data_IF_239983823985
#
_entry.id   IF_239983823985
#
_cell.length_a   1.000
_cell.length_b   1.000
_cell.length_c   1.000
_cell.angle_alpha   90.00
_cell.angle_beta   90.00
_cell.angle_gamma   90.00
#
_symmetry.space_group_name_H-M   'P 1'
#
loop_
_entity.id
_entity.type
_entity.pdbx_description
1 polymer ?
#
# COMPACT_ATOMS: atom_id res chain seq x y z
N UNK A 1 27.70 -9.37 -0.29
CA UNK A 1 27.49 -9.84 -1.47
C UNK A 1 27.09 -9.85 -2.41
N UNK A 2 26.92 -8.40 -3.47
CA UNK A 2 26.23 -7.91 -4.63
C UNK A 2 25.52 -9.66 -5.34
N UNK A 3 24.56 -9.51 -4.89
CA UNK A 3 23.47 -10.57 -5.32
C UNK A 3 23.47 -10.07 -6.81
N UNK A 4 23.98 -10.94 -7.52
CA UNK A 4 24.70 -9.73 -9.38
C UNK A 4 23.56 -10.13 -9.93
N UNK A 5 22.76 -9.17 -10.58
CA UNK A 5 21.90 -9.11 -11.61
C UNK A 5 22.88 -8.57 -12.58
N UNK A 6 22.57 -9.61 -13.95
CA UNK A 6 23.72 -9.40 -15.24
C UNK A 6 23.01 -8.20 -15.27
N UNK A 7 22.92 -6.81 -15.35
CA UNK A 7 22.51 -5.80 -15.98
C UNK A 7 22.93 -5.16 -17.63
N UNK A 8 24.53 -5.84 -18.33
CA UNK A 8 24.30 -5.65 -19.31
C UNK A 8 23.09 -7.13 -20.18
N UNK A 9 22.62 -7.87 -19.75
CA UNK A 9 21.65 -9.05 -20.39
C UNK A 9 20.39 -8.05 -20.38
N UNK A 10 20.04 -7.48 -18.96
CA UNK A 10 18.68 -6.66 -18.58
C UNK A 10 19.07 -5.08 -19.89
N UNK A 11 20.22 -4.69 -20.22
CA UNK A 11 20.02 -3.24 -21.44
C UNK A 11 19.62 -3.77 -22.22
N UNK A 12 20.54 -5.07 -23.16
CA UNK A 12 20.13 -5.49 -24.64
C UNK A 12 18.43 -5.94 -24.68
N UNK A 13 17.92 -6.73 -23.65
CA UNK A 13 16.53 -7.18 -23.41
C UNK A 13 15.58 -5.91 -23.67
N UNK A 14 15.82 -4.87 -22.72
CA UNK A 14 15.02 -3.60 -22.44
C UNK A 14 15.35 -2.46 -24.14
N UNK A 15 16.30 -2.49 -24.63
CA UNK A 15 16.34 -2.30 -25.69
C UNK A 15 15.62 -2.79 -26.88
N UNK A 16 15.74 -3.94 -26.65
CA UNK A 16 14.66 -4.85 -28.50
C UNK A 16 13.32 -4.37 -27.44
N UNK A 17 13.15 -5.27 -26.72
CA UNK A 17 11.67 -5.11 -26.10
C UNK A 17 10.62 -3.75 -26.46
N UNK A 18 11.52 -2.69 -25.55
CA UNK A 18 11.30 -1.23 -25.57
C UNK A 18 11.01 -0.15 -26.77
N UNK A 19 12.19 -0.96 -28.09
CA UNK A 19 12.44 -0.17 -29.19
C UNK A 19 13.48 1.01 -28.73
N UNK A 20 14.77 0.58 -27.52
CA UNK A 20 15.51 1.92 -27.20
C UNK A 20 16.83 1.84 -27.89
N UNK A 21 16.77 1.28 -29.34
CA UNK A 21 17.85 0.71 -29.87
C UNK A 21 18.54 2.09 -30.53
N UNK A 22 17.60 3.44 -30.40
CA UNK A 22 18.17 4.19 -31.29
C UNK A 22 18.61 5.62 -29.52
N UNK A 23 18.53 4.65 -28.53
CA UNK A 23 18.63 5.90 -27.54
C UNK A 23 20.16 5.64 -26.48
N UNK A 24 21.14 7.10 -27.09
CA UNK A 24 22.15 6.93 -26.71
C UNK A 24 22.94 7.24 -25.39
N UNK A 25 23.64 6.45 -24.94
CA UNK A 25 24.16 6.30 -23.36
C UNK A 25 23.81 5.01 -22.92
N UNK A 26 25.18 4.24 -22.42
CA UNK A 26 24.71 3.34 -21.27
C UNK A 26 23.71 3.22 -20.17
N UNK A 27 23.10 1.74 -19.85
CA UNK A 27 22.41 1.69 -18.75
C UNK A 27 22.97 2.64 -17.39
N UNK A 28 21.93 3.34 -16.72
CA UNK A 28 21.96 3.77 -15.67
C UNK A 28 21.20 3.12 -14.62
N UNK A 29 21.55 2.97 -13.39
CA UNK A 29 20.74 1.85 -12.61
C UNK A 29 20.60 2.67 -11.09
N UNK A 30 19.75 3.02 -10.56
CA UNK A 30 19.53 3.73 -8.89
C UNK A 30 18.76 2.41 -8.42
N UNK A 31 18.96 2.05 -7.38
CA UNK A 31 17.69 1.31 -6.11
C UNK A 31 17.17 2.39 -5.26
N UNK A 32 15.71 2.06 -4.96
CA UNK A 32 15.01 3.49 -4.16
C UNK A 32 15.26 2.37 -3.31
N UNK A 33 16.03 3.13 -2.15
CA UNK A 33 16.37 2.52 -0.77
C UNK A 33 14.81 2.42 0.31
N UNK A 34 13.89 2.48 -0.03
CA UNK A 34 12.45 2.04 0.47
C UNK A 34 11.84 0.74 0.19
N UNK A 35 11.43 0.20 1.74
CA UNK A 35 10.90 -1.07 1.66
C UNK A 35 11.98 -2.69 1.53
N UNK A 36 11.50 -3.31 2.11
CA UNK A 36 11.59 -4.50 2.45
C UNK A 36 11.28 -5.60 1.61
N UNK A 37 10.03 -5.38 0.89
CA UNK A 37 9.40 -6.60 -0.31
C UNK A 37 9.73 -6.70 -1.12
N UNK A 38 9.68 -6.05 -2.37
CA UNK A 38 10.17 -5.86 -3.67
C UNK A 38 11.05 -4.98 -3.65
N UNK A 39 12.38 -5.44 -4.63
CA UNK A 39 13.92 -4.40 -4.80
C UNK A 39 12.85 -4.03 -6.52
N UNK A 40 13.18 -2.28 -5.75
CA UNK A 40 12.38 -1.33 -7.48
C UNK A 40 14.14 -0.40 -7.59
N UNK A 41 14.07 -0.15 -8.77
CA UNK A 41 15.47 0.08 -9.14
C UNK A 41 14.62 1.59 -10.29
N UNK A 42 15.19 2.41 -10.43
CA UNK A 42 15.30 3.38 -11.59
C UNK A 42 16.14 2.98 -12.84
N UNK A 43 15.50 2.92 -13.72
CA UNK A 43 16.74 2.80 -14.95
C UNK A 43 16.48 3.73 -15.99
N UNK A 44 17.50 3.82 -16.20
CA UNK A 44 17.53 4.68 -17.71
C UNK A 44 18.57 4.88 -18.71
N UNK A 45 18.19 4.64 -19.80
CA UNK A 45 18.98 4.44 -21.09
C UNK A 45 18.69 5.66 -21.78
N UNK A 46 19.78 6.28 -22.01
CA UNK A 46 19.50 8.34 -22.71
C UNK A 46 18.90 9.14 -21.95
N UNK A 47 17.78 9.24 -22.73
CA UNK A 47 16.89 10.07 -21.96
C UNK A 47 15.40 9.27 -21.69
N UNK A 48 15.43 8.04 -21.94
CA UNK A 48 14.43 7.05 -21.87
C UNK A 48 14.40 6.84 -20.07
N UNK A 49 13.31 6.89 -19.16
CA UNK A 49 13.46 6.37 -17.95
C UNK A 49 12.48 5.28 -17.34
N UNK A 50 12.54 4.47 -17.01
CA UNK A 50 11.91 3.39 -16.42
C UNK A 50 11.77 2.79 -15.06
N UNK A 51 10.76 2.48 -14.39
CA UNK A 51 10.93 1.37 -13.03
C UNK A 51 11.03 -0.10 -12.99
N UNK A 52 11.97 -1.04 -12.87
CA UNK A 52 11.98 -2.11 -12.67
C UNK A 52 11.95 -2.27 -11.61
N UNK A 53 11.01 -3.45 -11.29
CA UNK A 53 10.44 -4.01 -10.11
C UNK A 53 10.70 -5.22 -9.93
N UNK A 54 11.67 -6.21 -8.92
CA UNK A 54 11.26 -7.40 -8.98
C UNK A 54 11.19 -8.08 -7.47
N UNK A 55 11.50 -9.28 -7.34
CA UNK A 55 11.17 -10.08 -6.22
C UNK A 55 12.78 -9.50 -5.49
N UNK A 56 12.39 -10.04 -4.23
CA UNK A 56 13.86 -10.22 -3.04
C UNK A 56 15.07 -11.28 -3.54
N UNK A 57 16.00 -10.91 -3.28
CA UNK A 57 17.33 -12.54 -4.08
C UNK A 57 16.92 -13.51 -2.70
N UNK A 58 16.88 -14.56 -3.26
CA UNK A 58 16.58 -15.48 -2.30
C UNK A 58 15.85 -17.04 -2.51
N UNK A 59 15.51 -17.64 -1.94
CA UNK A 59 14.10 -17.99 -1.26
C UNK A 59 12.74 -17.67 -0.68
N UNK A 60 11.60 -17.92 -1.68
CA UNK A 60 10.59 -17.32 -1.15
C UNK A 60 9.49 -17.79 -0.88
N UNK A 61 8.54 -17.36 0.08
CA UNK A 61 7.40 -17.97 0.47
C UNK A 61 6.58 -18.26 -1.10
N UNK A 62 5.85 -19.45 -1.10
CA UNK A 62 4.96 -19.48 -2.08
C UNK A 62 3.97 -18.66 -2.05
N UNK A 63 3.64 -18.02 -3.96
CA UNK A 63 2.77 -17.35 -3.72
C UNK A 63 3.30 -15.48 -3.16
N UNK A 64 4.52 -15.47 -2.59
CA UNK A 64 4.78 -13.98 -2.08
C UNK A 64 5.38 -13.62 -3.26
N UNK A 65 5.49 -12.15 -4.01
CA UNK A 65 5.99 -11.62 -4.09
C UNK A 65 5.61 -11.93 -5.64
N UNK A 66 4.61 -11.76 -6.05
CA UNK A 66 3.72 -12.63 -7.46
C UNK A 66 3.78 -10.87 -8.45
N UNK A 67 4.51 -10.57 -8.69
CA UNK A 67 5.62 -9.53 -10.08
C UNK A 67 4.17 -9.70 -11.15
N UNK A 68 4.21 -10.84 -11.86
CA UNK A 68 2.80 -11.79 -12.63
C UNK A 68 1.60 -10.48 -12.68
N UNK A 69 0.70 -10.67 -11.21
CA UNK A 69 -0.29 -10.25 -10.95
C UNK A 69 -0.65 -9.28 -10.83
N UNK A 70 0.88 -8.41 -9.95
CA UNK A 70 0.60 -6.83 -10.17
C UNK A 70 0.54 -6.35 -12.01
N UNK A 71 1.72 -6.63 -12.36
CA UNK A 71 1.69 -6.28 -13.81
C UNK A 71 0.28 -6.39 -14.39
N UNK A 72 -0.06 -7.52 -14.44
CA UNK A 72 -1.46 -7.56 -15.45
C UNK A 72 -2.84 -6.90 -14.55
N UNK A 73 -2.41 -6.72 -12.80
CA UNK A 73 -3.76 -5.07 -12.19
C UNK A 73 -3.40 -4.14 -12.88
N UNK A 74 -1.82 -3.48 -13.26
CA UNK A 74 -1.80 -2.17 -13.49
C UNK A 74 -1.88 -2.33 -15.17
N UNK A 75 -1.86 -3.58 -15.92
CA UNK A 75 -2.40 -3.47 -16.85
C UNK A 75 -3.76 -3.50 -17.57
N UNK A 76 -4.55 -3.86 -16.38
CA UNK A 76 -5.84 -4.08 -16.76
C UNK A 76 -6.36 -2.58 -16.60
N UNK A 77 -5.56 -1.91 -15.28
CA UNK A 77 -6.74 -0.47 -14.64
C UNK A 77 -6.49 0.60 -15.43
N UNK A 78 -5.07 0.67 -15.60
CA UNK A 78 -4.25 2.26 -16.48
C UNK A 78 -5.32 3.21 -17.35
N UNK A 79 -6.19 1.84 -17.92
CA UNK A 79 -7.09 3.10 -18.74
C UNK A 79 -8.05 3.71 -18.63
N UNK A 80 -8.46 3.34 -17.44
CA UNK A 80 -9.55 4.01 -16.70
C UNK A 80 -8.99 4.42 -15.14
N UNK A 81 -7.99 4.41 -15.02
CA UNK A 81 -7.08 4.97 -13.64
C UNK A 81 -5.74 5.62 -14.54
N UNK A 82 -5.51 6.20 -14.79
CA UNK A 82 -4.02 6.48 -15.39
C UNK A 82 -2.87 7.09 -14.39
N UNK A 83 -3.33 7.30 -13.15
CA UNK A 83 -2.97 7.57 -11.98
C UNK A 83 -1.75 5.89 -11.43
N UNK A 84 -2.01 4.98 -12.37
CA UNK A 84 -1.12 4.04 -11.63
C UNK A 84 0.24 4.65 -12.92
N UNK A 85 1.23 4.27 -12.59
CA UNK A 85 2.44 3.63 -13.49
C UNK A 85 1.87 2.75 -14.71
N UNK A 86 2.01 2.97 -15.69
CA UNK A 86 1.67 2.41 -17.06
C UNK A 86 2.87 1.12 -16.97
N UNK A 87 2.49 0.01 -17.19
CA UNK A 87 3.02 -1.23 -17.32
C UNK A 87 3.53 -1.16 -18.10
N UNK A 88 4.97 -1.28 -18.80
CA UNK A 88 5.74 -1.19 -19.94
C UNK A 88 6.49 -2.88 -20.28
N UNK A 89 6.73 -3.36 -19.76
CA UNK A 89 7.00 -4.79 -20.02
C UNK A 89 6.88 -6.06 -18.71
N UNK A 90 6.72 -7.18 -19.03
CA UNK A 90 7.17 -8.13 -18.07
C UNK A 90 7.95 -9.55 -18.77
N UNK A 91 8.60 -9.67 -17.81
CA UNK A 91 9.69 -10.93 -18.01
C UNK A 91 9.70 -11.81 -16.87
N UNK A 92 9.06 -13.15 -17.25
CA UNK A 92 9.39 -14.63 -16.84
C UNK A 92 10.43 -15.79 -17.60
N UNK A 93 11.19 -15.03 -18.07
CA UNK A 93 12.65 -15.50 -19.30
C UNK A 93 14.04 -15.73 -17.79
N UNK A 94 13.87 -16.91 -17.35
CA UNK A 94 15.40 -17.18 -16.59
C UNK A 94 16.94 -17.05 -17.02
N UNK A 95 16.52 -16.80 -18.71
CA UNK A 95 17.93 -16.98 -18.94
C UNK A 95 18.18 -15.51 -18.99
N UNK A 96 17.04 -14.40 -18.80
CA UNK A 96 17.52 -13.14 -18.68
C UNK A 96 17.80 -12.40 -16.94
N UNK A 97 16.89 -12.93 -16.01
CA UNK A 97 17.09 -12.92 -14.61
C UNK A 97 16.85 -13.72 -13.93
N UNK A 98 17.14 -14.28 -13.01
CA UNK A 98 16.57 -15.55 -11.95
C UNK A 98 15.52 -15.17 -11.45
N UNK A 99 14.77 -13.76 -10.95
CA UNK A 99 13.14 -13.56 -10.91
C UNK A 99 13.10 -12.90 -12.36
N UNK A 100 11.04 -13.14 -11.81
CA UNK A 100 10.06 -12.63 -12.72
C UNK A 100 10.69 -11.33 -12.61
N UNK A 101 10.26 -10.28 -13.25
CA UNK A 101 10.39 -9.02 -13.29
C UNK A 101 9.15 -7.90 -13.99
N UNK A 102 9.02 -6.97 -13.74
CA UNK A 102 8.44 -6.18 -14.88
C UNK A 102 8.93 -4.92 -14.71
N UNK A 103 9.35 -4.08 -15.88
CA UNK A 103 8.75 -2.75 -15.98
C UNK A 103 8.15 -1.42 -16.15
N UNK A 104 8.42 -0.25 -15.44
CA UNK A 104 6.80 0.34 -15.04
C UNK A 104 7.18 2.18 -15.54
N UNK A 105 6.25 2.81 -16.44
CA UNK A 105 6.71 4.06 -16.55
C UNK A 105 7.24 4.64 -15.29
N UNK A 106 8.72 5.40 -15.07
CA UNK A 106 8.72 6.45 -14.24
C UNK A 106 8.05 7.33 -13.66
N UNK A 107 7.17 7.77 -12.89
CA UNK A 107 6.15 8.62 -12.47
C UNK A 107 6.99 9.94 -11.97
N UNK A 108 6.64 10.78 -11.96
CA UNK A 108 7.76 12.14 -11.34
C UNK A 108 6.28 13.09 -10.41
N UNK A 109 7.06 13.38 -9.07
CA UNK A 109 6.34 14.07 -8.00
C UNK A 109 6.96 13.77 -6.71
N UNK A 110 5.86 14.21 -5.85
CA UNK A 110 6.88 14.26 -4.09
C UNK A 110 5.69 13.25 -3.49
N UNK A 111 6.70 12.19 -2.92
CA UNK A 111 5.86 11.50 -2.33
C UNK A 111 6.29 11.99 -0.60
N UNK A 112 5.05 12.34 0.06
CA UNK A 112 5.28 12.64 1.38
C UNK A 112 5.68 11.08 2.47
N UNK A 113 6.70 11.20 3.25
CA UNK A 113 6.80 10.05 4.52
C UNK A 113 7.22 10.83 5.96
N UNK A 114 8.36 10.80 6.55
CA UNK A 114 8.44 11.41 7.84
C UNK A 114 8.17 13.29 7.46
N UNK A 115 8.67 13.93 6.27
CA UNK A 115 8.86 15.46 6.13
C UNK A 115 7.76 16.12 5.33
N UNK A 116 7.41 16.75 5.22
CA UNK A 116 6.79 17.57 3.56
C UNK A 116 8.46 18.60 3.25
N UNK A 117 8.08 18.97 2.04
CA UNK A 117 8.78 20.16 1.94
C UNK A 117 8.23 21.36 2.35
N UNK A 118 9.76 21.73 2.64
CA UNK A 118 9.77 23.19 3.14
C UNK A 118 8.38 24.34 3.24
N UNK A 119 8.04 24.48 1.45
CA UNK A 119 7.78 25.54 1.19
C UNK A 119 5.95 24.80 1.28
N UNK A 120 6.12 23.28 1.68
CA UNK A 120 4.64 23.18 2.04
C UNK A 120 3.94 22.79 3.47
N UNK A 121 4.91 23.28 4.53
CA UNK A 121 4.60 23.31 5.85
C UNK A 121 3.81 24.81 6.13
N UNK A 122 2.54 25.00 5.73
CA UNK A 122 1.80 25.62 6.17
C UNK A 122 0.22 25.24 6.32
N UNK A 123 -0.35 25.40 7.13
CA UNK A 123 -2.02 24.45 7.43
C UNK A 123 -2.76 24.61 6.30
N UNK A 124 -2.98 25.70 5.40
CA UNK A 124 -3.68 25.98 3.99
C UNK A 124 -3.38 24.46 3.19
N UNK A 125 -1.61 24.41 2.90
CA UNK A 125 -1.30 23.42 1.85
C UNK A 125 -1.67 21.92 2.50
N UNK A 126 -1.40 22.14 4.27
CA UNK A 126 -1.33 20.81 4.61
C UNK A 126 -3.28 20.06 4.46
N UNK A 127 -4.07 21.14 4.87
CA UNK A 127 -5.48 20.89 4.21
C UNK A 127 -5.67 20.58 2.66
N UNK A 128 -5.24 21.36 1.65
CA UNK A 128 -5.15 21.00 0.23
C UNK A 128 -4.85 19.24 0.08
N UNK A 129 -3.41 18.88 0.64
CA UNK A 129 -3.14 17.52 0.63
C UNK A 129 -4.14 16.73 1.53
N UNK A 130 -4.89 16.99 2.37
CA UNK A 130 -5.46 16.30 3.52
C UNK A 130 -7.12 15.86 2.33
N UNK A 131 -7.29 16.84 1.68
CA UNK A 131 -8.61 16.75 0.10
C UNK A 131 -8.29 16.09 -0.82
N UNK A 132 -7.31 16.25 -1.26
CA UNK A 132 -6.51 15.28 -2.67
C UNK A 132 -6.30 14.33 -2.24
N UNK A 133 -5.59 13.82 -1.35
CA UNK A 133 -5.74 12.44 -0.46
C UNK A 133 -7.09 11.65 -0.63
N UNK A 134 -7.98 11.96 0.12
CA UNK A 134 -9.52 11.50 0.10
C UNK A 134 -10.22 11.35 -0.93
N UNK A 135 -10.03 12.33 -1.66
CA UNK A 135 -10.82 12.51 -2.99
C UNK A 135 -10.17 11.64 -4.21
N UNK A 136 -8.69 11.11 -4.03
CA UNK A 136 -8.14 10.27 -4.87
C UNK A 136 -8.84 8.80 -4.43
N UNK A 137 -9.13 8.38 -3.09
CA UNK A 137 -9.80 7.44 -2.68
C UNK A 137 -10.86 7.43 -3.12
N UNK A 138 -12.01 8.38 -3.30
CA UNK A 138 -12.91 8.19 -3.60
C UNK A 138 -12.88 7.93 -5.14
N UNK A 139 -12.08 8.92 -6.04
CA UNK A 139 -11.86 8.83 -7.15
C UNK A 139 -11.94 7.08 -7.66
N UNK A 140 -10.78 6.69 -7.12
CA UNK A 140 -10.56 5.20 -7.49
C UNK A 140 -11.16 4.09 -7.00
N UNK A 141 -12.09 4.37 -6.07
CA UNK A 141 -13.52 3.74 -5.42
C UNK A 141 -14.87 3.54 -6.75
N UNK A 142 -14.91 5.39 -7.23
CA UNK A 142 -15.73 5.11 -8.40
C UNK A 142 -15.60 4.41 -9.63
N UNK A 143 -14.61 4.36 -9.58
CA UNK A 143 -14.56 3.35 -11.00
C UNK A 143 -15.31 1.90 -10.82
N UNK A 144 -16.36 2.03 -12.27
CA UNK A 144 -17.24 0.57 -12.19
C UNK A 144 -16.47 -0.05 -12.64
N UNK A 145 -16.12 -1.84 -11.90
CA UNK A 145 -15.96 -2.75 -11.56
C UNK A 145 -16.53 -3.81 -12.75
N UNK A 146 -17.26 -3.42 -13.31
CA UNK A 146 -18.49 -4.32 -14.17
C UNK A 146 -18.14 -3.36 -15.68
N UNK A 147 -18.68 -2.36 -15.42
CA UNK A 147 -18.47 -1.88 -16.93
C UNK A 147 -16.70 -1.86 -17.72
N UNK A 148 -16.21 -1.57 -16.49
CA UNK A 148 -14.72 -1.71 -17.06
C UNK A 148 -14.07 -3.32 -17.36
N UNK A 149 -15.12 -4.19 -17.06
CA UNK A 149 -13.88 -5.87 -17.34
C UNK A 149 -13.23 -6.09 -15.93
N UNK A 150 -13.00 -5.44 -14.93
CA UNK A 150 -12.42 -6.16 -13.80
C UNK A 150 -12.31 -6.82 -12.94
N UNK A 151 -13.63 -7.45 -13.26
CA UNK A 151 -14.41 -8.46 -12.08
C UNK A 151 -13.66 -9.80 -12.16
N UNK A 152 -12.06 -9.79 -13.06
CA UNK A 152 -11.01 -11.06 -12.88
C UNK A 152 -9.80 -10.46 -12.15
N UNK A 153 -10.20 -9.27 -11.53
CA UNK A 153 -9.04 -8.53 -10.43
C UNK A 153 -9.05 -9.13 -9.09
N UNK A 154 -10.51 -10.03 -8.74
CA UNK A 154 -10.53 -10.41 -7.42
C UNK A 154 -11.79 -11.55 -7.71
N UNK A 155 -12.29 -12.24 -6.02
CA UNK A 155 -13.26 -12.40 -5.87
C UNK A 155 -14.19 -11.68 -4.97
N UNK A 156 -15.01 -10.79 -4.79
CA UNK A 156 -15.75 -10.45 -4.32
C UNK A 156 -16.87 -10.76 -3.35
N UNK A 157 -17.46 -12.24 -3.82
CA UNK A 157 -18.48 -12.79 -2.66
C UNK A 157 -17.45 -13.08 -1.50
N UNK A 158 -17.95 -13.19 -0.59
CA UNK A 158 -17.32 -13.23 0.79
C UNK A 158 -16.08 -12.47 1.21
N UNK A 159 -15.60 -11.42 0.52
CA UNK A 159 -14.38 -10.55 0.43
C UNK A 159 -13.93 -10.17 2.08
N UNK A 160 -15.00 -9.91 2.92
CA UNK A 160 -14.49 -9.42 4.46
C UNK A 160 -14.25 -10.52 5.31
N UNK A 161 -15.11 -11.96 5.24
CA UNK A 161 -14.65 -12.87 5.85
C UNK A 161 -13.69 -13.56 5.17
N UNK A 162 -13.49 -13.42 4.05
CA UNK A 162 -11.85 -13.98 3.95
C UNK A 162 -10.81 -13.17 4.44
N UNK A 163 -11.01 -11.99 4.46
CA UNK A 163 -9.88 -11.07 5.20
C UNK A 163 -9.82 -11.51 6.73
N UNK A 164 -11.34 -11.08 7.25
CA UNK A 164 -11.10 -11.10 9.16
C UNK A 164 -10.44 -12.76 9.40
N UNK A 165 -10.80 -13.99 8.81
CA UNK A 165 -10.67 -15.25 9.28
C UNK A 165 -8.63 -15.27 8.75
N UNK A 166 -8.31 -14.94 7.27
CA UNK A 166 -7.04 -14.56 7.02
C UNK A 166 -6.14 -14.42 7.74
N UNK A 167 -6.34 -12.59 8.06
CA UNK A 167 -5.35 -12.24 8.88
C UNK A 167 -5.64 -12.41 10.86
N UNK A 168 -6.86 -13.34 10.92
CA UNK A 168 -6.69 -13.56 12.51
C UNK A 168 -5.72 -14.88 12.66
N UNK A 169 -5.81 -15.90 11.04
CA UNK A 169 -4.65 -16.70 11.16
C UNK A 169 -3.76 -16.67 11.13
N UNK A 170 -3.01 -15.45 10.26
CA UNK A 170 -1.60 -14.80 9.92
C UNK A 170 -1.26 -14.12 12.04
N UNK A 171 -1.74 -13.67 12.24
CA UNK A 171 -1.79 -13.53 13.78
C UNK A 171 -1.06 -14.64 14.72
N UNK A 172 -2.16 -15.43 14.75
CA UNK A 172 -2.18 -17.06 15.37
C UNK A 172 -0.55 -17.62 14.77
N UNK A 173 -0.20 -17.49 13.56
CA UNK A 173 1.20 -17.77 13.42
C UNK A 173 2.41 -17.52 13.73
N UNK A 174 2.34 -16.25 13.73
CA UNK A 174 3.16 -15.14 14.06
C UNK A 174 3.31 -14.58 15.64
N UNK A 175 2.53 -15.47 16.46
CA UNK A 175 2.50 -14.82 17.61
C UNK A 175 3.97 -14.55 18.41
N UNK A 176 4.29 -13.64 19.24
CA UNK A 176 5.43 -13.74 20.07
C UNK A 176 4.92 -13.62 21.61
N UNK A 177 3.94 -12.92 21.95
CA UNK A 177 3.67 -12.27 23.17
C UNK A 177 2.29 -12.45 23.33
N UNK A 178 1.89 -12.70 25.02
CA UNK A 178 0.40 -13.12 24.78
C UNK A 178 -0.54 -11.53 25.20
N UNK A 179 -1.15 -11.19 24.56
CA UNK A 179 -1.94 -10.06 24.79
C UNK A 179 -3.36 -10.68 24.98
N UNK A 180 -3.97 -10.74 26.43
CA UNK A 180 -5.23 -11.61 26.68
C UNK A 180 -6.35 -10.64 26.00
N UNK A 181 -6.75 -9.38 25.65
CA UNK A 181 -7.44 -8.95 25.20
C UNK A 181 -8.33 -9.41 23.73
N UNK A 182 -6.62 -9.70 23.10
CA UNK A 182 -7.01 -10.18 21.56
C UNK A 182 -7.67 -11.39 20.88
N UNK A 183 -7.84 -12.14 21.96
CA UNK A 183 -9.03 -13.61 21.53
C UNK A 183 -10.62 -12.55 21.91
N UNK A 184 -11.01 -11.77 22.68
CA UNK A 184 -12.27 -11.57 22.57
C UNK A 184 -12.51 -10.49 21.25
N UNK A 185 -11.08 -9.81 20.92
CA UNK A 185 -11.26 -8.38 19.33
C UNK A 185 -11.05 -9.68 18.57
N UNK A 186 -10.76 -10.32 18.44
CA UNK A 186 -11.13 -11.60 17.21
C UNK A 186 -12.23 -11.69 17.33
N UNK A 187 -12.73 -12.91 18.65
CA UNK A 187 -14.41 -13.34 18.41
C UNK A 187 -15.28 -12.51 18.07
N UNK A 188 -15.16 -10.72 18.50
CA UNK A 188 -15.64 -9.62 18.02
C UNK A 188 -15.63 -9.50 16.59
N UNK A 189 -14.59 -9.51 16.03
CA UNK A 189 -14.27 -9.36 14.24
C UNK A 189 -15.24 -10.65 13.54
N UNK A 190 -14.91 -11.62 13.95
CA UNK A 190 -16.02 -12.39 13.58
C UNK A 190 -17.55 -12.47 13.59
N UNK A 191 -17.54 -12.22 14.74
CA UNK A 191 -19.43 -12.07 14.71
C UNK A 191 -20.10 -11.10 14.63
N UNK A 192 -19.15 -9.75 14.02
CA UNK A 192 -19.87 -8.10 13.83
C UNK A 192 -19.20 -8.20 12.20
N UNK A 193 -18.88 -9.36 11.37
CA UNK A 193 -18.90 -9.12 9.75
C UNK A 193 -19.99 -7.70 9.35
N UNK A 194 -19.58 -7.10 8.70
CA UNK A 194 -20.88 -5.84 8.26
C UNK A 194 -21.30 -7.00 6.94
N UNK A 195 -22.76 -7.14 6.74
CA UNK A 195 -23.26 -7.22 5.03
C UNK A 195 -23.31 -6.45 4.25
N UNK A 196 -21.99 -6.37 3.58
CA UNK A 196 -21.42 -5.77 2.72
C UNK A 196 -22.02 -6.24 1.14
N UNK A 197 -22.18 -5.47 0.19
CA UNK A 197 -22.51 -6.28 -1.14
C UNK A 197 -21.94 -4.71 -2.06
N UNK A 198 -21.45 -4.11 -1.62
CA UNK A 198 -20.03 -2.80 -2.85
C UNK A 198 -18.82 -3.81 -2.78
N UNK A 199 -18.65 -3.45 -4.44
CA UNK A 199 -17.45 -3.99 -4.84
C UNK A 199 -16.55 -3.05 -5.95
N UNK A 200 -15.82 -2.40 -5.39
CA UNK A 200 -14.74 -1.14 -5.52
C UNK A 200 -13.32 -2.12 -5.95
N UNK A 201 -12.95 -1.46 -6.87
CA UNK A 201 -11.25 -1.69 -6.86
C UNK A 201 -10.87 -0.79 -5.63
N UNK A 202 -9.74 -1.72 -4.95
CA UNK A 202 -9.17 -1.24 -3.75
C UNK A 202 -7.73 -1.79 -3.58
N UNK A 203 -7.33 -0.51 -2.87
CA UNK A 203 -5.43 -0.44 -3.16
C UNK A 203 -4.93 -1.45 -2.35
N UNK A 204 -5.53 -1.24 -0.83
CA UNK A 204 -5.75 -2.32 0.42
C UNK A 204 -4.23 -1.71 0.90
N UNK A 205 -3.77 -0.52 0.81
CA UNK A 205 -2.38 -0.44 1.51
C UNK A 205 -2.40 1.48 0.89
N UNK A 206 -3.23 2.15 0.33
CA UNK A 206 -3.70 3.47 0.30
C UNK A 206 -3.18 4.58 1.25
N UNK A 207 -1.79 5.23 1.72
CA UNK A 207 -1.35 5.80 2.58
C UNK A 207 -0.66 6.74 1.56
N UNK A 208 -0.08 7.75 2.31
CA UNK A 208 0.44 8.85 1.77
C UNK A 208 2.53 8.50 1.30
N UNK A 209 3.07 7.73 1.64
CA UNK A 209 4.24 7.73 0.93
C UNK A 209 3.63 6.63 0.11
N UNK A 210 2.98 5.82 -0.70
CA UNK A 210 2.33 5.33 -1.82
C UNK A 210 1.74 6.76 -2.36
N UNK A 211 1.82 7.66 -2.31
CA UNK A 211 0.61 8.96 -3.20
C UNK A 211 1.85 9.90 -3.35
N UNK A 212 1.99 10.11 -5.09
CA UNK A 212 2.63 10.85 -5.24
C UNK A 212 2.06 12.10 -5.99
N UNK A 213 2.89 13.56 -4.88
CA UNK A 213 1.74 15.18 -5.39
C UNK A 213 2.37 15.60 -6.77
N UNK A 214 1.52 16.09 -6.74
CA UNK A 214 2.46 17.42 -8.47
C UNK A 214 3.22 18.38 -6.88
N UNK A 215 4.37 18.44 -7.81
CA UNK A 215 5.60 19.45 -7.10
C UNK A 215 5.25 20.81 -6.93
N UNK A 216 4.60 21.71 -8.16
CA UNK A 216 3.71 23.16 -8.00
C UNK A 216 2.52 23.02 -7.89
N UNK A 217 1.55 21.85 -7.22
CA UNK A 217 -0.22 21.54 -7.14
C UNK A 217 0.06 20.73 -6.02
N UNK A 218 -0.18 20.74 -4.88
CA UNK A 218 -0.48 19.79 -3.73
C UNK A 218 -1.32 19.29 -3.35
N UNK A 219 -2.25 20.34 -4.36
CA UNK A 219 -4.06 19.46 -4.28
C UNK A 219 -3.83 18.68 -5.24
N UNK A 220 -2.94 18.58 -6.27
CA UNK A 220 -2.98 17.14 -7.54
C UNK A 220 -2.25 16.33 -7.07
N UNK A 221 -2.63 14.65 -7.28
CA UNK A 221 -1.88 13.45 -7.27
C UNK A 221 -1.78 13.20 -8.83
N UNK A 222 -0.63 13.25 -8.69
CA UNK A 222 0.05 12.54 -9.69
C UNK A 222 0.46 10.92 -10.19
N UNK A 223 0.44 10.46 -9.05
CA UNK A 223 0.18 8.90 -9.10
C UNK A 223 0.01 8.01 -7.54
N UNK A 224 -0.66 6.95 -8.03
CA UNK A 224 -0.86 6.22 -7.11
C UNK A 224 -0.11 5.16 -6.55
N UNK A 225 0.91 4.71 -6.13
CA UNK A 225 1.82 3.73 -5.98
C UNK A 225 1.71 2.06 -4.96
N UNK A 226 2.39 1.17 -5.89
CA UNK A 226 2.50 -0.20 -4.74
C UNK A 226 1.34 -0.86 -4.58
N UNK A 227 0.96 -1.60 -5.67
CA UNK A 227 -0.44 -1.78 -6.37
C UNK A 227 -0.03 -2.99 -5.73
N UNK A 228 0.65 -4.16 -5.21
CA UNK A 228 1.07 -5.38 -4.62
C UNK A 228 0.02 -6.04 -3.66
N UNK A 229 -0.86 -5.27 -2.96
CA UNK A 229 -2.19 -6.03 -2.39
C UNK A 229 -3.43 -5.30 -3.14
N UNK A 230 -3.23 -4.51 -3.62
CA UNK A 230 -4.39 -4.61 -4.06
C UNK A 230 -5.28 -5.68 -5.07
N UNK A 231 -7.19 -5.63 -5.31
CA UNK A 231 -7.75 -6.80 -5.61
C UNK A 231 -9.48 -5.33 -5.77
N UNK A 232 -10.65 -6.44 -5.90
CA UNK A 232 -11.77 -5.74 -5.66
C UNK A 232 -12.37 -6.53 -4.46
N UNK A 233 -13.18 -5.14 -3.86
CA UNK A 233 -13.48 -5.67 -2.53
C UNK A 233 -14.79 -4.88 -2.01
N UNK A 234 -14.87 -4.63 -0.63
CA UNK A 234 -15.42 -3.74 0.22
C UNK A 234 -14.42 -2.48 0.22
N UNK A 235 -14.93 -1.56 -0.45
CA UNK A 235 -14.59 -0.02 -0.25
C UNK A 235 -14.18 0.65 1.26
N UNK A 236 -14.95 0.14 2.19
CA UNK A 236 -14.67 0.72 3.66
C UNK A 236 -13.82 0.74 4.22
N UNK A 237 -13.23 -1.16 3.69
CA UNK A 237 -12.37 -1.70 4.31
C UNK A 237 -10.66 -0.66 3.81
N UNK A 238 -10.66 -0.53 2.36
CA UNK A 238 -9.59 0.49 2.30
C UNK A 238 -9.58 1.75 2.51
N UNK A 239 -10.99 2.31 2.86
CA UNK A 239 -10.84 3.90 3.63
C UNK A 239 -10.49 3.91 4.68
N UNK A 240 -10.83 2.05 6.13
CA UNK A 240 -10.72 2.43 7.25
C UNK A 240 -8.97 1.97 7.21
N UNK A 241 -8.03 1.35 6.20
CA UNK A 241 -7.10 1.22 6.14
C UNK A 241 -6.10 2.20 5.63
N UNK A 242 -6.47 3.58 5.44
CA UNK A 242 -5.87 5.04 4.75
C UNK A 242 -6.38 5.84 5.92
N UNK A 243 -7.34 5.64 7.21
CA UNK A 243 -7.36 5.70 8.36
C UNK A 243 -6.55 5.47 9.26
N UNK A 244 -6.65 4.32 9.17
CA UNK A 244 -5.61 4.16 10.50
C UNK A 244 -3.79 4.50 10.04
N UNK A 245 -4.04 4.48 8.60
CA UNK A 245 -2.31 4.63 8.60
C UNK A 245 -2.06 6.35 8.63
N UNK A 246 -3.75 7.07 8.66
CA UNK A 246 -3.24 8.63 9.05
C UNK A 246 -3.34 8.89 10.36
N UNK A 247 -1.96 9.26 11.05
CA UNK A 247 -2.13 9.46 12.22
C UNK A 247 -2.20 11.14 12.80
N UNK A 248 -2.81 10.76 14.11
CA UNK A 248 -3.20 12.60 14.71
C UNK A 248 -2.21 12.76 15.46
N UNK A 249 -2.51 13.87 16.52
CA UNK A 249 -1.72 14.62 17.27
C UNK A 249 -2.32 14.10 18.77
N UNK A 250 -1.68 13.12 19.20
CA UNK A 250 -2.21 12.62 20.57
C UNK A 250 -2.28 10.76 20.21
N UNK A 251 -2.25 10.98 19.50
CA UNK A 251 -1.96 9.13 19.17
C UNK A 251 -0.28 8.84 19.90
N UNK A 252 -0.84 7.37 20.17
CA UNK A 252 0.23 6.29 20.50
C UNK A 252 1.29 5.79 19.64
N UNK A 253 2.50 5.93 20.26
CA UNK A 253 3.39 5.38 19.01
C UNK A 253 2.68 3.64 18.27
N UNK A 254 3.07 3.86 16.72
CA UNK A 254 2.56 2.77 16.57
C UNK A 254 3.73 2.06 15.53
N UNK A 255 5.06 3.00 15.30
CA UNK A 255 5.66 2.65 14.34
C UNK A 255 5.50 2.55 12.89
N UNK A 256 4.25 3.43 12.74
CA UNK A 256 4.03 3.56 11.72
C UNK A 256 4.22 5.75 11.61
N UNK A 257 4.98 5.55 10.66
CA UNK A 257 5.66 7.21 9.88
C UNK A 257 4.47 7.47 9.11
N UNK A 258 4.01 8.80 9.29
CA UNK A 258 3.46 9.22 9.04
C UNK A 258 3.24 11.06 9.36
N UNK A 259 3.42 11.93 8.47
CA UNK A 259 3.83 13.36 8.61
C UNK A 259 2.36 14.25 9.15
N UNK A 260 1.55 13.11 9.27
CA UNK A 260 -0.15 13.90 9.67
C UNK A 260 -0.53 14.23 10.83
N UNK A 261 0.34 13.49 11.80
CA UNK A 261 0.16 13.98 13.58
C UNK A 261 0.36 15.58 13.53
N UNK A 262 0.87 16.68 12.59
CA UNK A 262 1.45 17.67 13.08
C UNK A 262 0.02 18.52 12.78
N UNK A 263 0.19 19.81 13.22
CA UNK A 263 -0.83 20.61 13.41
C UNK A 263 -0.90 20.58 11.58
N UNK A 264 -2.98 21.11 11.47
CA UNK A 264 -2.99 22.10 10.11
C UNK A 264 -3.17 20.88 9.43
N UNK A 265 -3.28 19.49 9.30
CA UNK A 265 -4.16 17.99 8.97
C UNK A 265 -5.17 17.87 9.25
N UNK A 266 -5.70 17.63 8.15
CA UNK A 266 -7.68 16.82 8.43
C UNK A 266 -7.25 15.81 9.54
N UNK A 267 -8.75 15.91 10.23
CA UNK A 267 -8.65 14.61 11.19
C UNK A 267 -9.33 13.41 10.58
N UNK A 268 -9.15 12.73 11.13
CA UNK A 268 -9.83 11.09 10.60
C UNK A 268 -11.21 11.23 10.36
N UNK A 269 -11.80 11.55 11.52
CA UNK A 269 -13.13 12.23 11.59
C UNK A 269 -13.46 13.31 10.10
N UNK A 270 -12.76 14.18 10.22
CA UNK A 270 -13.67 15.21 8.95
C UNK A 270 -12.92 14.42 7.81
N UNK A 271 -12.04 13.21 7.39
CA UNK A 271 -11.56 12.57 5.89
C UNK A 271 -13.15 11.16 5.96
N UNK A 272 -13.11 10.78 6.78
CA UNK A 272 -14.48 9.97 6.72
C UNK A 272 -15.43 10.37 6.12
N UNK A 273 -15.70 12.02 7.11
CA UNK A 273 -17.40 13.00 6.77
C UNK A 273 -17.20 13.35 5.03
N UNK A 274 -15.77 13.60 4.72
CA UNK A 274 -15.66 13.58 3.08
C UNK A 274 -15.73 13.09 2.18
N UNK A 275 -15.41 11.72 2.80
CA UNK A 275 -15.09 10.55 1.86
C UNK A 275 -16.61 10.14 1.56
N UNK A 276 -17.83 9.95 3.05
CA UNK A 276 -18.75 9.63 2.62
C UNK A 276 -19.96 10.72 1.92
N UNK A 277 -19.65 11.49 1.66
CA UNK A 277 -20.21 13.08 1.11
C UNK A 277 -20.07 13.08 -0.22
N UNK A 278 -18.47 12.92 -0.66
CA UNK A 278 -17.97 12.84 -1.84
C UNK A 278 -18.83 11.27 -2.54
N UNK A 279 -18.19 10.14 -2.05
CA UNK A 279 -18.91 8.81 -2.21
C UNK A 279 -20.24 8.45 -2.38
N UNK A 280 -21.32 9.11 -1.76
CA UNK A 280 -22.31 8.61 -1.38
C UNK A 280 -22.58 7.96 -0.74
N UNK A 281 -21.70 6.88 0.30
CA UNK A 281 -21.40 5.36 1.00
C UNK A 281 -21.42 5.73 1.98
N UNK A 282 -22.52 4.92 2.66
CA UNK A 282 -22.72 4.94 4.45
C UNK A 282 -21.65 4.55 5.18
N UNK A 283 -21.29 5.36 5.59
CA UNK A 283 -20.02 4.80 7.03
C UNK A 283 -20.78 4.45 8.26
N UNK A 284 -21.80 4.34 8.19
CA UNK A 284 -22.34 4.31 9.99
C UNK A 284 -21.61 3.10 10.72
N UNK A 285 -20.53 2.00 9.67
CA UNK A 285 -20.25 1.09 10.23
C UNK A 285 -19.35 0.86 10.04
N UNK A 286 -18.42 2.45 9.77
CA UNK A 286 -16.87 2.66 9.85
C UNK A 286 -16.30 2.08 11.05
N UNK A 287 -16.27 1.78 12.12
CA UNK A 287 -16.10 1.74 13.69
C UNK A 287 -15.52 -0.19 13.21
N UNK A 288 -16.24 -0.85 13.00
CA UNK A 288 -16.04 -2.24 12.64
C UNK A 288 -14.64 -2.43 11.63
N UNK A 289 -14.37 -1.52 10.58
CA UNK A 289 -13.38 -1.25 9.72
C UNK A 289 -12.36 -0.96 10.20
N UNK A 290 -12.36 -0.18 11.08
CA UNK A 290 -11.31 0.27 11.59
C UNK A 290 -10.72 -0.41 12.75
N UNK A 291 -11.49 -0.85 13.48
CA UNK A 291 -11.07 -1.81 14.43
C UNK A 291 -10.45 -2.82 13.54
N UNK A 292 -10.83 -3.56 12.51
CA UNK A 292 -10.47 -4.67 11.56
C UNK A 292 -8.79 -3.73 11.21
N UNK A 293 -8.79 -2.51 10.79
CA UNK A 293 -7.99 -2.19 9.73
C UNK A 293 -6.86 -2.10 10.66
N UNK A 294 -7.02 -1.56 12.19
CA UNK A 294 -6.24 -1.59 13.14
C UNK A 294 -5.30 -2.69 13.39
N UNK A 295 -6.27 -3.58 13.54
CA UNK A 295 -5.96 -5.17 13.68
C UNK A 295 -4.70 -5.56 12.58
N UNK A 296 -5.29 -5.71 11.61
CA UNK A 296 -4.61 -5.64 10.29
C UNK A 296 -3.35 -5.44 10.17
N UNK A 297 -2.79 -4.11 10.31
CA UNK A 297 -1.85 -3.20 10.34
C UNK A 297 -0.62 -3.86 11.77
N UNK A 298 -1.59 -4.06 12.75
CA UNK A 298 -1.03 -4.78 13.93
C UNK A 298 0.15 -5.84 13.38
N UNK A 299 -0.72 -6.87 12.66
CA UNK A 299 -0.75 -7.92 12.29
C UNK A 299 0.40 -8.26 10.93
N UNK A 300 0.31 -7.19 10.58
CA UNK A 300 1.84 -6.62 9.45
C UNK A 300 3.19 -6.86 9.98
N UNK A 301 2.88 -6.50 11.26
CA UNK A 301 3.81 -5.25 12.03
C UNK A 301 4.06 -6.64 12.50
N UNK A 302 3.09 -7.75 13.44
CA UNK A 302 3.80 -9.20 14.15
C UNK A 302 4.37 -9.53 13.25
N UNK A 303 4.46 -9.81 11.77
CA UNK A 303 4.66 -11.13 10.87
C UNK A 303 6.55 -10.60 10.70
N UNK A 304 6.62 -9.21 10.82
CA UNK A 304 7.94 -8.47 10.57
C UNK A 304 8.56 -9.11 12.10
N UNK A 305 8.18 -8.60 13.21
CA UNK A 305 8.66 -8.79 14.38
C UNK A 305 8.91 -9.97 14.78
N UNK A 306 7.72 -10.67 14.24
CA UNK A 306 8.13 -12.74 14.46
C UNK A 306 9.33 -13.43 13.63
N UNK A 307 9.88 -12.69 12.61
CA UNK A 307 10.91 -13.18 11.80
C UNK A 307 12.63 -12.34 12.32
N UNK A 308 12.17 -11.04 13.26
CA UNK A 308 12.79 -10.51 13.69
C UNK A 308 13.45 -11.28 14.95
N UNK A 309 12.61 -11.54 15.98
CA UNK A 309 12.24 -12.91 16.95
C UNK A 309 13.15 -14.33 16.58
N UNK A 310 13.24 -14.54 15.28
CA UNK A 310 13.40 -15.86 15.34
C UNK A 310 14.20 -15.83 14.55
N UNK A 311 15.43 -14.54 14.46
CA UNK A 311 16.46 -14.84 13.89
C UNK A 311 16.47 -14.58 12.68
N UNK A 312 15.67 -14.73 11.61
CA UNK A 312 15.64 -14.28 10.06
C UNK A 312 15.91 -13.30 9.55
N UNK A 313 15.67 -12.17 10.50
CA UNK A 313 15.42 -11.12 9.77
C UNK A 313 16.37 -10.11 10.63
N UNK A 314 18.06 -9.10 10.41
CA UNK A 314 18.57 -8.47 11.66
C UNK A 314 18.77 -7.36 11.10
N UNK A 315 17.60 -6.17 11.74
CA UNK A 315 18.01 -5.24 11.92
C UNK A 315 17.17 -4.44 13.22
N UNK A 316 18.08 -3.50 13.71
CA UNK A 316 17.74 -3.12 15.22
C UNK A 316 16.20 -2.12 15.04
N UNK A 317 15.88 -1.93 14.24
CA UNK A 317 14.73 -1.09 13.72
C UNK A 317 13.34 -1.80 14.27
N UNK A 318 13.80 -3.22 14.29
CA UNK A 318 12.75 -4.24 14.30
C UNK A 318 12.34 -4.77 15.82
N UNK A 319 13.31 -4.02 17.30
CA UNK A 319 13.42 -4.67 17.66
C UNK A 319 12.44 -3.95 19.10
N UNK A 320 11.73 -2.93 18.77
CA UNK A 320 10.74 -2.08 19.20
C UNK A 320 9.18 -2.15 18.71
N UNK A 321 9.40 -3.33 17.67
CA UNK A 321 7.93 -3.23 16.64
C UNK A 321 6.61 -3.28 17.75
N UNK A 322 7.20 -4.81 19.07
CA UNK A 322 6.15 -4.87 19.60
C UNK A 322 5.38 -3.76 20.65
N UNK A 323 5.66 -2.43 21.03
CA UNK A 323 5.38 -1.39 20.96
C UNK A 323 4.41 -0.94 20.49
N UNK A 324 4.13 -0.69 19.12
CA UNK A 324 3.79 -0.86 17.88
C UNK A 324 2.39 -1.62 17.84
N UNK A 325 2.59 -2.73 17.96
CA UNK A 325 1.93 -3.93 17.63
C UNK A 325 0.61 -3.80 18.42
N UNK A 326 1.66 -3.63 20.02
CA UNK A 326 0.17 -3.76 20.98
C UNK A 326 -0.81 -2.14 21.34
N UNK A 327 -0.12 -1.22 20.85
CA UNK A 327 -0.75 0.26 20.74
C UNK A 327 -1.94 -0.16 19.14
N UNK A 328 -1.67 -0.57 18.55
CA UNK A 328 -2.30 -0.73 17.38
C UNK A 328 -3.57 -1.85 17.59
N UNK A 329 -3.05 -2.85 18.29
CA UNK A 329 -4.53 -3.73 19.21
C UNK A 329 -5.51 -3.24 20.14
N UNK A 330 -4.69 -2.56 20.84
CA UNK A 330 -5.19 -1.44 21.71
C UNK A 330 -6.52 -0.55 20.64
N UNK A 331 -6.04 0.00 20.10
CA UNK A 331 -6.98 1.39 19.00
C UNK A 331 -7.89 0.10 18.41
N UNK A 332 -7.85 -1.24 18.04
CA UNK A 332 -8.54 -2.30 17.34
C UNK A 332 -9.34 -2.13 18.14
N UNK A 333 -9.00 -2.41 19.84
CA UNK A 333 -10.27 -2.53 20.51
C UNK A 333 -11.37 -1.77 20.95
N UNK A 334 -10.39 -0.75 21.33
CA UNK A 334 -11.34 0.85 21.65
C UNK A 334 -12.23 0.89 20.36
N UNK A 335 -11.91 0.74 18.77
CA UNK A 335 -12.70 1.20 18.22
C UNK A 335 -14.46 0.25 18.37
N UNK A 336 -14.42 -0.95 18.69
CA UNK A 336 -15.41 -1.53 19.23
C UNK A 336 -16.76 -1.16 19.96
N UNK A 337 -15.90 -0.16 21.21
CA UNK A 337 -16.35 0.30 21.63
C UNK A 337 -16.95 2.11 21.67
N UNK A 338 -15.95 2.63 21.41
CA UNK A 338 -16.03 3.86 21.19
C UNK A 338 -16.00 4.58 19.81
N UNK A 339 -16.68 5.54 19.32
CA UNK A 339 -16.88 6.40 18.24
C UNK A 339 -15.08 6.28 17.85
N UNK A 340 -14.10 6.05 16.63
CA UNK A 340 -13.32 6.85 16.49
C UNK A 340 -13.70 8.02 15.55
N UNK A 341 -14.62 7.81 15.12
CA UNK A 341 -14.80 9.17 13.70
C UNK A 341 -16.52 9.43 14.05
#
# INVERSE_FOLDING_TARGET
>A
MTKNINWSRIEKYLRTELNLMDEAGELEIRPFTSGYSNLTYLVRIGQWEGVLRRPPFGELPARAHDMKREHNLLKKIYSVYPKVPKPLLYCEDPNIMDKHFYVMEFKKGVVLDEELPADWNTSQIKQQISKAFIQELVDLHNIDVYQNHLDSLGKPAGFLKRQVNGWIQRYRQSKTDDLPFVEKLENWLIDSIPDSTDVTIIHNDFKLNNIMFHPENPDQITAVLDWEMSTIGDPLLDLAISLAYWTEEGDEETGLTAVTNQPGFMTRRELAILYAEASGRDISKLNYYLSFAFYKIAVVLQQIYYRYKIGKVDDERFANLHVGIRNLMLQADKATHAAMV
#
